data_IF_982443786956
#
_entry.id   IF_982443786956
#
_cell.length_a   1.000
_cell.length_b   1.000
_cell.length_c   1.000
_cell.angle_alpha   90.00
_cell.angle_beta   90.00
_cell.angle_gamma   90.00
#
_symmetry.space_group_name_H-M   'P 1'
#
loop_
_entity.id
_entity.type
_entity.pdbx_description
1 polymer ?
#
# COMPACT_ATOMS: atom_id res chain seq x y z
N UNK A 1 9.67 3.82 -25.67
CA UNK A 1 8.98 3.48 -24.71
C UNK A 1 8.52 1.96 -24.34
N UNK A 2 8.98 1.38 -22.99
CA UNK A 2 8.79 0.10 -22.92
C UNK A 2 7.07 -0.10 -22.44
N UNK A 3 6.48 -0.76 -23.03
CA UNK A 3 5.34 -1.03 -22.45
C UNK A 3 5.36 -2.26 -22.01
N UNK A 4 5.19 -2.05 -20.20
CA UNK A 4 5.43 -2.57 -19.05
C UNK A 4 4.10 -3.42 -19.26
N UNK A 5 4.19 -4.39 -19.67
CA UNK A 5 2.86 -5.51 -19.48
C UNK A 5 3.93 -6.50 -18.47
N UNK A 6 2.89 -6.10 -16.96
CA UNK A 6 2.44 -7.23 -16.41
C UNK A 6 3.42 -8.14 -16.13
N UNK A 7 4.89 -8.03 -15.86
CA UNK A 7 5.10 -9.05 -14.32
C UNK A 7 3.84 -9.57 -13.97
N UNK A 8 3.00 -10.78 -13.85
CA UNK A 8 1.67 -10.59 -13.11
C UNK A 8 2.68 -10.57 -11.40
N UNK A 9 1.73 -10.08 -10.85
CA UNK A 9 1.73 -10.12 -9.12
C UNK A 9 1.11 -10.77 -8.76
N UNK A 10 2.48 -11.75 -8.75
CA UNK A 10 2.32 -13.25 -7.92
C UNK A 10 1.70 -12.89 -6.52
N UNK A 11 0.73 -13.25 -6.19
CA UNK A 11 -0.41 -12.49 -5.21
C UNK A 11 0.28 -14.11 -3.89
N UNK A 12 0.81 -14.89 -4.57
CA UNK A 12 0.59 -16.02 -3.99
C UNK A 12 2.10 -15.64 -2.69
N UNK A 13 2.75 -14.97 -3.08
CA UNK A 13 4.14 -14.16 -2.34
C UNK A 13 3.66 -13.44 -0.93
N UNK A 14 2.46 -13.10 -1.34
CA UNK A 14 1.93 -11.81 -0.39
C UNK A 14 1.83 -13.20 1.15
N UNK A 15 2.29 -12.27 2.23
CA UNK A 15 1.89 -12.65 3.63
C UNK A 15 0.93 -11.53 4.01
N UNK A 16 -0.51 -12.16 3.98
CA UNK A 16 -1.85 -11.81 4.34
C UNK A 16 -1.97 -11.68 5.77
N UNK A 17 -1.59 -13.20 6.67
CA UNK A 17 -1.45 -12.58 7.89
C UNK A 17 -0.31 -11.42 9.01
N UNK A 18 0.55 -11.45 7.94
CA UNK A 18 1.27 -10.37 8.27
C UNK A 18 0.54 -9.01 7.94
N UNK A 19 0.26 -8.79 6.74
CA UNK A 19 -0.56 -7.66 6.39
C UNK A 19 -1.63 -6.90 7.19
N UNK A 20 -2.63 -8.41 7.74
CA UNK A 20 -3.65 -7.99 8.81
C UNK A 20 -3.09 -7.12 10.05
N UNK A 21 -2.14 -7.06 10.58
CA UNK A 21 -1.56 -6.51 11.94
C UNK A 21 -1.60 -5.18 11.44
N UNK A 22 -1.46 -4.72 9.94
CA UNK A 22 -1.45 -3.58 9.84
C UNK A 22 -3.04 -3.03 9.07
N UNK A 23 -3.77 -3.93 8.52
CA UNK A 23 -5.14 -3.38 7.47
C UNK A 23 -6.07 -4.25 8.08
N UNK A 24 -6.30 -4.79 9.58
CA UNK A 24 -7.35 -5.54 9.95
C UNK A 24 -8.29 -4.26 10.31
N UNK A 25 -9.36 -4.69 9.92
CA UNK A 25 -10.60 -3.24 10.46
C UNK A 25 -10.91 -2.04 10.02
N UNK A 26 -9.54 -1.54 9.25
CA UNK A 26 -9.01 -0.42 8.42
C UNK A 26 -10.00 -0.18 7.29
N UNK A 27 -11.13 0.76 7.00
CA UNK A 27 -11.49 1.32 6.19
C UNK A 27 -10.74 1.88 5.12
N UNK A 28 -10.51 1.43 4.09
CA UNK A 28 -9.47 1.45 2.70
C UNK A 28 -10.06 2.25 2.12
N UNK A 29 -9.40 3.48 1.14
CA UNK A 29 -9.81 4.13 -0.23
C UNK A 29 -8.71 3.84 -0.95
N UNK A 30 -8.84 3.40 -2.19
CA UNK A 30 -7.62 3.66 -2.78
C UNK A 30 -8.01 4.49 -4.31
N UNK A 31 -6.88 5.69 -4.38
CA UNK A 31 -6.91 6.90 -5.27
C UNK A 31 -5.51 6.61 -6.29
N UNK A 32 -5.74 6.95 -7.39
CA UNK A 32 -4.46 7.11 -8.64
C UNK A 32 -4.56 5.69 -9.14
N UNK A 33 -3.02 5.50 -9.81
CA UNK A 33 -2.83 3.97 -10.13
C UNK A 33 -1.73 3.45 -9.61
N UNK A 34 -2.12 1.98 -8.91
CA UNK A 34 -1.44 1.15 -8.39
C UNK A 34 -0.59 0.11 -9.18
N UNK A 35 -0.01 -0.74 -8.32
CA UNK A 35 0.88 -1.87 -9.28
C UNK A 35 0.02 -2.79 -9.81
N UNK A 36 -0.86 -2.81 -9.34
CA UNK A 36 -1.81 -3.45 -10.67
C UNK A 36 -3.38 -2.64 -10.69
N UNK A 37 -4.75 -3.42 -11.14
CA UNK A 37 -5.97 -2.95 -11.56
C UNK A 37 -6.68 -2.56 -9.96
N UNK A 38 -7.02 -1.82 -9.91
CA UNK A 38 -8.27 -1.56 -8.48
C UNK A 38 -8.47 -3.18 -8.07
N UNK A 39 -9.27 -3.20 -8.75
CA UNK A 39 -10.27 -5.01 -8.50
C UNK A 39 -9.03 -5.77 -7.48
N UNK A 40 -7.85 -5.89 -7.97
CA UNK A 40 -6.86 -6.65 -7.26
C UNK A 40 -6.51 -6.28 -5.76
N UNK A 41 -6.01 -4.88 -5.82
CA UNK A 41 -5.95 -4.13 -5.10
C UNK A 41 -6.91 -4.71 -3.97
N UNK A 42 -7.86 -4.36 -4.08
CA UNK A 42 -9.41 -4.49 -3.33
C UNK A 42 -9.26 -5.73 -2.96
N UNK A 43 -9.08 -6.78 -3.70
CA UNK A 43 -9.22 -7.92 -2.82
C UNK A 43 -8.16 -8.23 -2.04
N UNK A 44 -6.28 -7.81 -1.84
CA UNK A 44 -5.44 -8.07 -1.52
C UNK A 44 -5.38 -7.33 -0.04
N UNK A 45 -6.38 -6.29 -0.19
CA UNK A 45 -6.90 -5.49 1.46
C UNK A 45 -7.40 -6.11 1.76
N UNK A 46 -9.33 -6.77 1.41
CA UNK A 46 -9.84 -7.74 2.08
C UNK A 46 -9.63 -8.83 2.35
N UNK A 47 -8.46 -9.30 1.69
CA UNK A 47 -7.47 -10.74 2.05
C UNK A 47 -7.04 -10.25 3.62
N UNK A 48 -6.55 -9.17 3.73
CA UNK A 48 -5.84 -8.46 4.77
C UNK A 48 -7.21 -8.05 5.83
N UNK A 49 -8.56 -8.43 5.98
CA UNK A 49 -9.51 -8.23 6.70
C UNK A 49 -10.07 -6.59 6.82
N UNK A 50 -9.00 -6.02 5.77
CA UNK A 50 -9.84 -4.69 5.34
C UNK A 50 -11.42 -4.71 4.74
N UNK A 51 -11.65 -3.77 4.78
CA UNK A 51 -12.91 -2.83 4.68
C UNK A 51 -12.90 -2.51 2.71
N UNK A 52 -12.91 -2.27 2.28
CA UNK A 52 -12.79 -1.68 0.66
C UNK A 52 -13.74 -0.82 0.79
N UNK A 53 -14.12 0.40 0.09
CA UNK A 53 -14.96 1.37 0.28
C UNK A 53 -13.89 2.14 -0.78
N UNK A 54 -15.48 2.78 -1.79
CA UNK A 54 -15.19 3.55 -3.22
C UNK A 54 -14.75 5.28 -2.71
N UNK A 55 -15.05 5.65 -1.96
CA UNK A 55 -15.31 7.01 -1.64
C UNK A 55 -15.23 7.41 -0.08
N UNK A 56 -14.21 8.18 -0.16
CA UNK A 56 -13.70 8.63 1.66
C UNK A 56 -14.93 9.46 1.82
N UNK A 57 -15.16 8.74 2.97
CA UNK A 57 -16.02 9.42 4.22
C UNK A 57 -15.87 9.45 5.82
N UNK A 58 -16.57 10.06 6.11
CA UNK A 58 -15.70 9.98 8.04
C UNK A 58 -15.67 8.86 8.68
N UNK A 59 -16.44 7.66 7.43
CA UNK A 59 -15.19 6.33 8.11
C UNK A 59 -14.53 5.83 7.67
N UNK A 60 -14.00 6.50 6.47
CA UNK A 60 -12.55 6.12 5.99
C UNK A 60 -11.31 6.50 7.19
N UNK A 61 -10.75 5.26 7.44
CA UNK A 61 -9.30 5.08 8.37
C UNK A 61 -8.40 5.40 7.63
N UNK A 62 -7.47 4.43 6.29
CA UNK A 62 -7.01 4.82 5.23
C UNK A 62 -7.21 5.10 4.05
N UNK A 63 -6.34 6.27 3.29
CA UNK A 63 -6.49 6.16 2.22
C UNK A 63 -4.76 5.70 1.46
N UNK A 64 -5.22 4.96 0.61
CA UNK A 64 -4.22 4.27 -0.35
C UNK A 64 -3.74 5.04 -1.49
N UNK A 65 -2.93 5.51 -1.72
CA UNK A 65 -2.35 6.50 -2.68
C UNK A 65 -1.25 6.17 -3.60
N UNK A 66 -1.73 6.01 -5.03
CA UNK A 66 -0.97 5.53 -6.22
C UNK A 66 -0.89 7.01 -7.19
N UNK A 67 -0.01 6.83 -8.44
CA UNK A 67 0.04 7.52 -9.51
C UNK A 67 -0.71 8.53 -9.68
N UNK A 68 -0.46 9.57 -9.96
CA UNK A 68 -1.64 10.93 -10.22
C UNK A 68 -3.11 10.75 -9.73
N UNK A 69 -3.01 11.16 -8.34
CA UNK A 69 -4.04 11.06 -7.18
C UNK A 69 -5.08 12.21 -7.75
N UNK A 70 -6.24 11.84 -7.74
CA UNK A 70 -7.14 13.02 -7.76
C UNK A 70 -7.77 13.71 -6.48
N UNK A 71 -9.16 14.24 -6.84
CA UNK A 71 -9.70 15.22 -5.06
C UNK A 71 -9.44 14.31 -4.42
N UNK A 72 -9.86 12.99 -4.32
CA UNK A 72 -9.95 11.97 -3.03
C UNK A 72 -8.99 12.37 -1.78
N UNK A 73 -7.82 12.68 -2.48
CA UNK A 73 -6.46 13.11 -1.61
C UNK A 73 -6.67 14.31 -0.71
N UNK A 74 -7.15 14.78 -1.73
CA UNK A 74 -7.46 16.56 -1.08
C UNK A 74 -8.32 16.12 -0.17
N UNK A 75 -10.07 15.36 -0.32
CA UNK A 75 -11.00 15.54 0.78
C UNK A 75 -10.17 14.41 2.25
N UNK A 76 -9.55 13.49 1.75
CA UNK A 76 -9.12 12.26 2.78
C UNK A 76 -8.05 13.50 3.84
N UNK A 77 -7.05 14.21 3.20
CA UNK A 77 -6.31 15.03 3.85
C UNK A 77 -7.13 16.30 4.81
N UNK A 78 -7.83 17.11 4.36
CA UNK A 78 -8.86 18.02 5.18
C UNK A 78 -10.13 16.86 6.07
N UNK A 79 -9.80 15.38 6.18
CA UNK A 79 -10.45 14.45 7.23
C UNK A 79 -9.17 13.98 7.78
N UNK A 80 -8.60 14.25 7.97
CA UNK A 80 -7.15 13.61 8.84
C UNK A 80 -7.29 12.27 8.55
N UNK A 81 -7.56 11.36 7.59
CA UNK A 81 -7.11 9.94 7.20
C UNK A 81 -5.74 9.89 7.54
N UNK A 82 -5.33 9.36 7.79
CA UNK A 82 -4.31 8.15 7.08
C UNK A 82 -4.35 7.46 6.35
N UNK A 83 -2.81 8.14 5.72
CA UNK A 83 -2.12 8.17 4.32
C UNK A 83 -1.22 7.67 3.77
N UNK A 84 -1.12 6.44 2.86
CA UNK A 84 0.07 5.79 2.74
C UNK A 84 -0.09 5.42 1.11
N UNK A 85 1.40 5.23 0.40
CA UNK A 85 1.61 4.98 -0.62
C UNK A 85 1.21 3.38 -1.41
N UNK A 86 0.82 3.41 -2.40
CA UNK A 86 0.67 1.93 -2.99
C UNK A 86 1.82 1.07 -3.14
N UNK A 87 3.41 1.87 -2.93
CA UNK A 87 4.41 0.81 -2.50
C UNK A 87 4.71 0.05 -0.96
N UNK A 88 4.33 1.34 -0.12
CA UNK A 88 3.99 1.10 1.10
C UNK A 88 2.89 -0.18 1.33
N UNK A 89 1.92 -0.33 0.64
CA UNK A 89 1.00 -1.25 1.04
C UNK A 89 1.31 -2.29 0.12
N UNK A 90 2.30 -2.25 -1.16
CA UNK A 90 3.05 -3.48 -1.53
C UNK A 90 3.75 -4.11 -0.16
N UNK A 91 4.77 -3.15 -0.29
CA UNK A 91 5.67 -3.89 1.21
C UNK A 91 4.60 -4.28 2.70
N UNK A 92 4.23 -4.08 3.00
CA UNK A 92 2.73 -4.53 3.78
C UNK A 92 2.07 -5.77 3.46
N UNK A 93 1.94 -6.22 2.32
CA UNK A 93 1.67 -7.42 2.01
C UNK A 93 2.90 -8.18 1.54
N UNK A 94 3.86 -8.25 1.48
CA UNK A 94 5.01 -8.54 1.25
C UNK A 94 5.25 -9.02 3.19
N UNK A 95 5.23 -8.31 4.10
CA UNK A 95 5.87 -8.68 5.27
C UNK A 95 7.07 -8.46 5.37
N UNK A 96 6.94 -6.79 4.33
CA UNK A 96 9.23 -6.34 4.68
C UNK A 96 8.42 -5.36 5.70
N UNK A 97 9.48 -5.17 7.15
CA UNK A 97 9.22 -4.13 7.81
C UNK A 97 10.42 -3.13 7.35
N UNK A 98 10.17 -1.90 7.46
CA UNK A 98 10.25 -0.66 6.91
C UNK A 98 12.00 -0.26 7.75
N UNK A 99 11.61 -1.09 9.09
CA UNK A 99 13.05 -0.73 9.59
C UNK A 99 14.25 -1.61 9.93
N UNK A 100 13.90 -3.29 9.52
CA UNK A 100 15.03 -3.76 8.44
C UNK A 100 16.04 -3.52 7.56
N UNK A 101 14.76 -3.02 6.84
CA UNK A 101 14.84 -2.80 5.22
C UNK A 101 16.13 -1.14 5.45
N UNK A 102 15.94 -0.44 6.12
CA UNK A 102 16.44 0.67 6.55
C UNK A 102 17.69 0.48 7.41
N UNK A 103 17.83 -0.69 8.68
CA UNK A 103 19.18 -1.29 8.96
C UNK A 103 20.09 -1.80 8.11
N UNK A 104 19.01 -2.82 7.18
CA UNK A 104 20.49 -3.74 5.85
C UNK A 104 20.54 -2.21 5.16
N UNK A 105 20.50 -1.29 4.99
CA UNK A 105 20.64 -0.44 3.85
C UNK A 105 21.49 0.72 4.40
N UNK A 106 21.63 0.68 5.67
CA UNK A 106 22.38 1.94 6.46
C UNK A 106 23.95 1.10 6.76
N UNK A 107 23.49 -0.56 6.83
CA UNK A 107 24.79 -1.64 7.41
C UNK A 107 25.63 -1.84 6.22
N UNK A 108 25.34 -1.11 4.97
CA UNK A 108 25.29 -1.15 3.61
C UNK A 108 26.07 -0.35 2.70
N UNK A 109 25.76 0.79 3.68
CA UNK A 109 26.51 2.60 3.56
C UNK A 109 27.76 2.76 4.07
N UNK A 110 27.68 1.53 5.51
CA UNK A 110 28.86 1.69 6.61
C UNK A 110 30.00 0.69 6.27
N UNK A 111 29.61 -0.06 5.47
CA UNK A 111 30.54 -0.97 4.11
C UNK A 111 31.03 -0.22 3.41
N UNK A 112 30.38 0.41 2.53
CA UNK A 112 31.00 0.61 1.25
C UNK A 112 31.83 2.14 1.84
N UNK A 113 31.74 2.62 2.89
CA UNK A 113 32.62 3.88 3.31
C UNK A 113 33.60 3.59 3.96
N UNK A 114 34.45 2.22 4.24
CA UNK A 114 35.51 1.62 4.62
C UNK A 114 36.67 1.53 3.85
#
# INVERSE_FOLDING_TARGET
>A
MKKLMIDRVDSRKFNYDEGRKTLENEVVVFTGRGFTVRWELAQFARNCRAKVESTVTSRTTLLIVGEKPGGKLIKAKKMGCKIISCDDFYNILMGKDKENDIKEMELSLDILNI
#
